data_IF_284304808807
#
_entry.id   IF_284304808807
#
_cell.length_a   1.000
_cell.length_b   1.000
_cell.length_c   1.000
_cell.angle_alpha   90.00
_cell.angle_beta   90.00
_cell.angle_gamma   90.00
#
_symmetry.space_group_name_H-M   'P 1'
#
loop_
_entity.id
_entity.type
_entity.pdbx_description
1 polymer ?
#
# COMPACT_ATOMS: atom_id res chain seq x y z
N UNK A 1 24.04 -48.97 61.08
CA UNK A 1 23.40 -48.52 60.40
C UNK A 1 23.40 -46.34 60.80
N UNK A 2 23.72 -46.27 59.68
CA UNK A 2 23.60 -44.75 59.84
C UNK A 2 22.75 -43.94 59.60
N UNK A 3 21.87 -43.57 59.91
CA UNK A 3 20.49 -42.27 59.26
C UNK A 3 21.01 -41.88 58.83
N UNK A 4 20.84 -40.81 57.34
CA UNK A 4 20.72 -39.74 56.61
C UNK A 4 19.24 -38.91 56.91
N UNK A 5 19.61 -37.61 57.20
CA UNK A 5 18.71 -37.02 57.97
C UNK A 5 18.43 -35.81 56.40
N UNK A 6 17.66 -35.80 56.17
CA UNK A 6 16.45 -35.57 54.49
C UNK A 6 16.48 -33.98 55.23
N UNK A 7 17.21 -33.00 53.80
CA UNK A 7 17.10 -31.80 54.46
C UNK A 7 15.62 -31.06 54.09
N UNK A 8 15.08 -29.79 54.70
CA UNK A 8 13.88 -29.81 54.56
C UNK A 8 13.22 -29.16 53.39
N UNK A 9 12.41 -29.22 52.92
CA UNK A 9 11.85 -28.94 51.84
C UNK A 9 11.68 -27.49 51.78
N UNK A 10 12.04 -26.67 50.43
CA UNK A 10 11.92 -24.92 50.16
C UNK A 10 10.35 -24.80 50.49
N UNK A 11 10.03 -23.53 51.60
CA UNK A 11 8.51 -23.50 52.24
C UNK A 11 7.95 -22.69 50.69
N UNK A 12 6.71 -23.14 50.53
CA UNK A 12 5.63 -22.57 49.65
C UNK A 12 5.54 -21.18 49.33
N UNK A 13 6.01 -20.11 48.63
CA UNK A 13 5.69 -19.06 48.07
C UNK A 13 3.97 -19.00 48.54
N UNK A 14 3.72 -17.98 49.74
CA UNK A 14 2.70 -17.27 50.57
C UNK A 14 1.74 -16.78 48.63
N UNK A 15 1.04 -16.95 48.58
CA UNK A 15 0.21 -16.35 47.39
C UNK A 15 -0.58 -15.24 47.76
N UNK A 16 -0.55 -13.96 47.21
CA UNK A 16 -1.93 -12.59 47.92
C UNK A 16 -2.76 -12.99 46.55
N UNK A 17 -4.13 -13.03 47.57
CA UNK A 17 -5.18 -13.17 46.54
C UNK A 17 -5.71 -11.73 46.05
N UNK A 18 -5.45 -11.29 45.15
CA UNK A 18 -6.29 -10.14 44.69
C UNK A 18 -7.97 -10.28 43.94
N UNK A 19 -8.86 -9.37 44.61
CA UNK A 19 -10.36 -9.61 43.90
C UNK A 19 -10.19 -8.86 42.79
N UNK A 20 -10.95 -9.49 41.60
CA UNK A 20 -10.99 -8.50 40.12
C UNK A 20 -12.41 -8.01 40.36
N UNK A 21 -12.71 -6.77 40.32
CA UNK A 21 -13.88 -6.16 39.46
C UNK A 21 -14.34 -6.54 38.59
N UNK A 22 -15.54 -7.41 38.29
CA UNK A 22 -16.18 -7.79 36.89
C UNK A 22 -17.46 -6.69 36.96
N UNK A 23 -16.96 -6.97 35.13
CA UNK A 23 -17.64 -6.16 34.03
C UNK A 23 -18.91 -6.73 33.13
N UNK A 24 -19.70 -5.89 32.68
CA UNK A 24 -20.89 -6.46 32.18
C UNK A 24 -20.99 -7.30 31.17
N UNK A 25 -21.78 -8.43 31.28
CA UNK A 25 -21.56 -9.60 30.39
C UNK A 25 -21.60 -9.71 28.92
N UNK A 26 -20.20 -10.25 27.92
CA UNK A 26 -20.42 -10.08 26.45
C UNK A 26 -20.95 -10.70 25.42
N UNK A 27 -22.19 -11.69 25.93
CA UNK A 27 -23.10 -11.84 25.63
C UNK A 27 -24.78 -11.61 26.30
N UNK A 28 -25.07 -11.64 25.39
CA UNK A 28 -26.98 -11.67 26.14
C UNK A 28 -26.75 -12.94 27.08
N UNK A 29 -27.49 -12.82 28.11
CA UNK A 29 -27.68 -13.91 29.61
C UNK A 29 -26.38 -14.11 29.89
N UNK A 30 -24.81 -13.89 29.17
CA UNK A 30 -23.88 -14.40 29.94
C UNK A 30 -23.56 -13.80 31.45
N UNK A 31 -22.49 -14.56 31.55
CA UNK A 31 -21.91 -14.10 33.21
C UNK A 31 -21.16 -12.86 33.29
N UNK A 32 -20.79 -11.67 34.09
CA UNK A 32 -20.22 -11.22 34.03
C UNK A 32 -18.71 -11.15 33.83
N UNK A 33 -17.93 -10.47 33.33
CA UNK A 33 -16.75 -10.63 33.32
C UNK A 33 -15.54 -10.33 34.06
N UNK A 34 -14.51 -10.75 34.40
CA UNK A 34 -14.17 -12.31 34.55
C UNK A 34 -14.72 -13.23 35.48
N UNK A 35 -15.06 -14.64 35.01
CA UNK A 35 -15.71 -15.21 35.79
C UNK A 35 -15.33 -15.76 37.15
N UNK A 36 -13.87 -15.61 36.90
CA UNK A 36 -13.23 -15.88 38.24
C UNK A 36 -13.26 -14.53 38.98
N UNK A 37 -13.49 -14.35 40.47
CA UNK A 37 -13.54 -13.11 41.23
C UNK A 37 -12.29 -12.73 41.99
N UNK A 38 -11.15 -13.67 42.01
CA UNK A 38 -9.89 -13.46 42.30
C UNK A 38 -8.79 -13.83 41.70
N UNK A 39 -7.45 -13.30 41.94
CA UNK A 39 -6.62 -14.42 41.40
C UNK A 39 -5.20 -14.98 42.03
N UNK A 40 -4.83 -15.13 42.53
CA UNK A 40 -3.65 -15.78 43.25
C UNK A 40 -2.21 -15.24 42.33
N UNK A 41 -1.63 -13.93 43.32
CA UNK A 41 -0.24 -13.82 42.44
C UNK A 41 1.00 -13.97 43.53
N UNK A 42 1.62 -14.69 42.94
CA UNK A 42 3.04 -15.31 43.67
C UNK A 42 3.86 -14.18 44.13
N UNK A 43 3.71 -13.69 45.53
CA UNK A 43 4.92 -12.81 46.23
C UNK A 43 5.99 -13.39 45.87
N UNK A 44 7.09 -12.86 44.82
CA UNK A 44 8.40 -12.92 45.20
C UNK A 44 8.69 -11.86 46.16
N UNK A 45 9.49 -12.30 46.87
CA UNK A 45 10.10 -11.68 47.79
C UNK A 45 10.86 -10.75 47.66
N UNK A 46 11.92 -11.14 46.57
CA UNK A 46 12.86 -10.21 45.97
C UNK A 46 12.37 -8.97 44.96
N UNK A 47 11.48 -8.66 45.06
CA UNK A 47 10.51 -7.51 44.39
C UNK A 47 10.21 -6.52 45.55
N UNK A 48 10.73 -5.49 45.78
CA UNK A 48 10.88 -4.34 46.30
C UNK A 48 10.38 -3.53 45.40
N UNK A 49 9.18 -2.98 45.44
CA UNK A 49 8.38 -2.19 45.01
C UNK A 49 9.02 -0.57 45.09
N UNK A 50 9.76 0.02 43.92
CA UNK A 50 9.96 0.77 43.67
C UNK A 50 8.77 1.94 43.33
N UNK A 51 8.12 2.81 44.29
CA UNK A 51 7.56 3.63 44.16
C UNK A 51 8.20 4.74 43.60
N UNK A 52 7.77 5.39 42.53
CA UNK A 52 8.36 6.33 42.01
C UNK A 52 8.97 7.73 42.58
N UNK A 53 9.29 7.80 43.33
CA UNK A 53 10.12 8.71 44.23
C UNK A 53 9.22 10.63 43.05
N UNK A 54 8.16 11.27 44.36
CA UNK A 54 8.14 12.09 43.22
C UNK A 54 9.17 13.29 42.67
N UNK A 55 8.42 13.34 41.52
CA UNK A 55 9.05 13.46 40.43
C UNK A 55 9.28 15.20 41.08
N UNK A 56 10.92 15.20 41.36
CA UNK A 56 11.69 16.53 41.37
C UNK A 56 10.83 18.03 40.63
N UNK A 57 9.93 19.12 40.68
CA UNK A 57 10.10 19.76 39.45
C UNK A 57 11.33 20.39 39.05
N UNK A 58 11.19 20.47 37.70
CA UNK A 58 12.60 21.13 37.35
C UNK A 58 12.57 22.27 37.39
N UNK A 59 13.95 22.53 37.76
CA UNK A 59 13.74 23.95 37.89
C UNK A 59 14.63 24.91 37.01
N UNK A 60 13.86 25.08 36.14
CA UNK A 60 14.35 25.91 34.54
C UNK A 60 12.61 26.67 34.39
N UNK A 61 13.22 27.41 33.38
CA UNK A 61 12.35 28.72 32.87
C UNK A 61 11.02 27.63 32.65
N UNK A 62 9.99 28.34 32.40
CA UNK A 62 8.51 27.72 31.89
C UNK A 62 8.03 28.87 31.10
N UNK A 63 7.45 28.29 30.28
CA UNK A 63 6.72 29.28 29.03
C UNK A 63 5.17 28.44 29.46
N UNK A 64 4.25 29.22 29.80
CA UNK A 64 2.71 28.83 29.64
C UNK A 64 2.13 28.73 28.21
N UNK A 65 1.61 27.67 27.66
CA UNK A 65 0.39 26.96 26.84
C UNK A 65 -0.10 27.13 26.82
N UNK A 66 -1.05 28.03 26.28
CA UNK A 66 -2.71 27.62 26.41
C UNK A 66 -3.30 26.74 25.62
N UNK A 67 -4.15 25.75 26.46
CA UNK A 67 -4.88 24.48 26.06
C UNK A 67 -6.17 24.62 25.90
N UNK A 68 -6.52 24.39 24.45
CA UNK A 68 -7.77 24.51 23.41
C UNK A 68 -8.98 23.64 24.33
N UNK A 69 -9.58 23.66 25.15
CA UNK A 69 -10.81 23.36 25.58
C UNK A 69 -11.75 22.13 24.64
N UNK A 70 -12.03 21.61 24.61
CA UNK A 70 -13.06 20.86 23.56
C UNK A 70 -14.13 20.44 24.55
N UNK A 71 -14.93 20.59 23.60
CA UNK A 71 -16.85 19.89 24.22
C UNK A 71 -16.51 18.61 25.09
N UNK A 72 -17.64 18.86 26.50
CA UNK A 72 -17.70 18.14 27.72
C UNK A 72 -17.55 16.39 27.19
N UNK A 73 -16.77 15.46 27.69
CA UNK A 73 -16.10 14.06 27.33
C UNK A 73 -17.37 13.44 28.26
N UNK A 74 -18.23 13.78 29.04
CA UNK A 74 -19.43 13.65 29.81
C UNK A 74 -20.63 14.49 29.98
N UNK A 75 -22.16 14.26 29.44
CA UNK A 75 -23.20 14.54 30.30
C UNK A 75 -22.98 15.59 31.81
N UNK A 76 -23.12 17.17 31.65
CA UNK A 76 -22.92 17.87 32.64
C UNK A 76 -21.51 18.12 33.13
N UNK A 77 -20.34 18.20 32.71
CA UNK A 77 -19.18 18.06 33.04
C UNK A 77 -18.69 19.42 32.34
N UNK A 78 -17.76 19.92 32.80
CA UNK A 78 -17.48 21.34 32.13
C UNK A 78 -16.04 21.46 30.60
N UNK A 79 -15.78 21.93 29.77
CA UNK A 79 -14.88 22.07 28.40
C UNK A 79 -13.45 20.59 29.17
N UNK A 80 -13.17 19.83 28.47
CA UNK A 80 -12.15 19.05 28.29
C UNK A 80 -10.77 19.80 27.76
N UNK A 81 -9.71 19.90 28.19
CA UNK A 81 -8.89 19.27 29.40
C UNK A 81 -9.66 19.96 30.49
N UNK A 82 -9.75 20.53 31.45
CA UNK A 82 -10.36 21.25 32.83
C UNK A 82 -9.17 22.63 32.92
N UNK A 83 -8.10 22.43 32.20
CA UNK A 83 -7.38 23.28 32.37
C UNK A 83 -7.00 24.28 31.44
N UNK A 84 -6.76 25.61 31.33
CA UNK A 84 -6.94 26.32 30.11
C UNK A 84 -5.26 26.44 29.58
N UNK A 85 -4.78 26.12 30.70
CA UNK A 85 -2.90 26.51 30.15
C UNK A 85 -2.16 25.59 30.70
N UNK A 86 -1.12 25.09 30.39
CA UNK A 86 0.44 24.52 30.82
C UNK A 86 1.15 24.74 30.89
N UNK A 87 1.93 25.19 31.35
CA UNK A 87 3.54 25.35 31.63
C UNK A 87 4.55 24.11 31.21
N UNK A 88 4.99 24.29 30.29
CA UNK A 88 6.51 23.42 29.50
C UNK A 88 7.80 24.17 29.84
N UNK A 89 8.85 23.16 30.60
CA UNK A 89 10.00 23.63 29.80
C UNK A 89 10.49 24.16 28.91
N UNK A 90 11.22 25.70 28.78
CA UNK A 90 11.88 26.08 27.92
C UNK A 90 12.87 25.13 27.32
N UNK A 91 12.87 24.53 25.76
CA UNK A 91 14.01 23.34 25.15
C UNK A 91 14.59 24.97 24.03
N UNK A 92 15.65 25.26 24.55
CA UNK A 92 16.63 25.80 23.20
C UNK A 92 16.17 25.41 21.93
N UNK A 93 16.00 24.06 21.93
CA UNK A 93 16.17 22.92 20.37
C UNK A 93 14.85 23.28 19.13
N UNK A 94 14.00 23.60 20.12
CA UNK A 94 12.80 23.64 19.12
C UNK A 94 11.76 24.44 18.76
N UNK A 95 12.14 25.04 17.57
CA UNK A 95 11.81 26.14 16.84
C UNK A 95 10.37 25.68 16.58
N UNK A 96 8.80 25.96 16.70
CA UNK A 96 7.42 25.81 16.49
C UNK A 96 7.05 26.64 15.34
N UNK A 97 6.95 26.06 14.67
CA UNK A 97 6.20 27.14 13.41
C UNK A 97 4.98 27.76 13.91
N UNK A 98 4.39 28.87 13.52
CA UNK A 98 3.35 29.82 14.07
C UNK A 98 2.32 28.78 13.23
N UNK A 99 1.40 28.54 14.14
CA UNK A 99 -0.34 28.07 13.80
C UNK A 99 -1.14 29.19 13.24
N UNK A 100 -1.60 28.45 11.65
CA UNK A 100 -2.59 28.97 11.06
C UNK A 100 -3.72 29.98 11.60
N UNK A 101 -3.88 31.11 11.81
CA UNK A 101 -4.87 32.04 12.15
C UNK A 101 -5.13 32.58 13.33
N UNK A 102 -4.72 33.67 13.81
CA UNK A 102 -5.78 34.83 14.35
C UNK A 102 -5.88 36.29 13.85
N UNK A 103 -6.65 36.73 13.21
CA UNK A 103 -6.89 38.40 13.18
C UNK A 103 -6.53 38.88 11.98
N UNK A 104 -7.72 39.48 11.13
CA UNK A 104 -7.39 40.45 10.01
C UNK A 104 -7.31 41.77 11.08
N UNK A 105 -6.09 42.11 10.30
CA UNK A 105 -6.01 43.98 10.17
C UNK A 105 -6.29 44.42 8.91
N UNK A 106 -6.97 44.93 8.93
CA UNK A 106 -7.70 46.55 7.96
C UNK A 106 -6.18 46.73 6.70
N UNK A 107 -6.56 46.71 5.56
CA UNK A 107 -6.03 47.44 4.86
C UNK A 107 -6.55 48.49 3.69
N UNK A 108 -6.17 49.51 4.35
CA UNK A 108 -7.08 50.90 3.96
C UNK A 108 -7.42 50.86 2.50
N UNK A 109 -8.56 50.98 1.75
CA UNK A 109 -8.86 51.38 -0.05
C UNK A 109 -8.30 52.60 -0.56
N UNK A 110 -7.81 52.17 -1.26
CA UNK A 110 -7.43 54.01 -2.03
C UNK A 110 -7.84 53.50 -4.17
N UNK A 111 -8.50 54.15 -4.34
CA UNK A 111 -9.64 53.85 -5.48
C UNK A 111 -8.66 53.61 -6.98
N UNK A 112 -8.50 52.86 -7.35
CA UNK A 112 -8.37 52.98 -9.20
C UNK A 112 -9.34 53.53 -10.21
N UNK A 113 -8.13 54.53 -10.60
CA UNK A 113 -9.48 55.33 -11.76
C UNK A 113 -9.48 54.47 -13.16
N UNK A 114 -10.73 54.34 -13.36
CA UNK A 114 -10.95 53.61 -14.85
C UNK A 114 -10.38 54.81 -15.78
N UNK A 115 -9.95 54.42 -17.44
CA UNK A 115 -10.40 55.92 -18.28
C UNK A 115 -10.69 55.01 -19.27
N UNK A 116 -11.69 55.49 -19.93
CA UNK A 116 -12.82 55.20 -21.08
C UNK A 116 -12.19 54.52 -22.36
N UNK A 117 -12.75 53.60 -23.57
CA UNK A 117 -12.82 53.40 -24.98
C UNK A 117 -12.63 54.55 -25.54
N UNK A 118 -11.41 54.19 -26.58
CA UNK A 118 -11.48 55.32 -27.60
C UNK A 118 -11.33 54.34 -29.03
N UNK A 119 -11.44 54.77 -29.96
CA UNK A 119 -11.92 53.78 -31.01
C UNK A 119 -10.89 53.53 -32.13
N UNK A 120 -10.78 51.98 -32.75
CA UNK A 120 -9.91 51.48 -33.93
C UNK A 120 -9.94 52.63 -34.95
N UNK A 121 -8.66 52.75 -35.83
CA UNK A 121 -8.58 52.00 -37.02
C UNK A 121 -6.98 50.68 -37.45
N UNK A 122 -7.22 50.24 -38.17
CA UNK A 122 -6.21 49.44 -38.96
C UNK A 122 -6.31 49.79 -40.53
N UNK A 123 -5.39 49.61 -41.09
CA UNK A 123 -4.47 49.20 -41.24
C UNK A 123 -3.00 49.96 -42.21
N UNK A 124 -1.57 49.99 -41.84
CA UNK A 124 -0.88 49.65 -42.19
C UNK A 124 0.36 48.46 -41.83
N UNK A 125 0.70 47.51 -42.68
CA UNK A 125 2.06 46.47 -42.60
C UNK A 125 3.15 47.14 -42.60
N UNK A 126 3.77 46.71 -41.51
CA UNK A 126 5.32 46.88 -41.28
C UNK A 126 6.17 46.39 -42.10
N UNK A 127 6.64 46.52 -43.22
CA UNK A 127 7.96 45.70 -44.16
C UNK A 127 8.52 44.49 -43.16
N UNK A 128 8.24 43.47 -43.29
CA UNK A 128 9.42 42.16 -42.67
C UNK A 128 10.80 42.94 -42.84
N UNK A 129 11.35 42.81 -41.87
CA UNK A 129 12.95 42.83 -41.67
C UNK A 129 12.87 41.17 -42.13
N UNK A 130 14.63 41.57 -42.54
CA UNK A 130 15.15 40.73 -43.28
C UNK A 130 15.69 39.27 -42.01
N UNK A 131 15.64 37.96 -42.10
CA UNK A 131 15.72 37.28 -40.78
C UNK A 131 16.88 37.25 -40.48
N UNK A 132 17.59 38.46 -39.68
CA UNK A 132 19.32 38.26 -39.14
C UNK A 132 19.32 36.87 -38.73
N UNK A 133 20.22 36.12 -39.03
CA UNK A 133 20.54 34.88 -38.65
C UNK A 133 20.89 34.74 -37.41
N UNK A 134 20.21 34.11 -36.80
CA UNK A 134 19.99 33.66 -35.12
C UNK A 134 21.39 32.81 -35.10
N UNK A 135 22.20 33.59 -33.78
CA UNK A 135 23.47 32.65 -33.70
C UNK A 135 22.89 31.34 -33.36
N UNK A 136 22.89 29.95 -34.43
CA UNK A 136 23.39 29.14 -33.49
C UNK A 136 23.49 28.66 -31.72
N UNK A 137 22.76 28.46 -30.94
CA UNK A 137 23.42 28.44 -29.86
C UNK A 137 24.63 27.52 -29.60
N UNK A 138 25.74 27.85 -29.76
CA UNK A 138 26.49 26.30 -29.33
C UNK A 138 26.34 25.42 -28.44
N UNK A 139 26.69 24.06 -28.46
CA UNK A 139 26.10 23.05 -27.67
C UNK A 139 26.02 23.33 -26.39
N UNK A 140 25.40 23.90 -24.98
CA UNK A 140 25.63 23.56 -24.21
C UNK A 140 25.62 22.21 -23.25
N UNK A 141 27.09 22.26 -23.06
CA UNK A 141 27.33 20.39 -22.61
C UNK A 141 27.19 20.62 -21.33
N UNK A 142 25.56 20.38 -20.54
CA UNK A 142 24.71 20.02 -19.60
C UNK A 142 25.75 18.74 -18.62
N UNK A 143 26.58 19.60 -17.32
CA UNK A 143 27.40 18.41 -16.96
C UNK A 143 26.20 17.36 -16.48
N UNK A 144 26.22 15.83 -17.20
CA UNK A 144 25.28 14.89 -16.56
C UNK A 144 25.77 14.91 -14.79
N UNK A 145 24.55 15.98 -14.11
CA UNK A 145 24.27 15.60 -12.83
C UNK A 145 23.83 15.07 -11.95
N UNK A 146 25.17 13.67 -11.57
CA UNK A 146 24.47 12.07 -11.31
C UNK A 146 23.91 12.05 -10.00
N UNK A 147 23.05 12.83 -10.16
CA UNK A 147 21.73 12.69 -8.83
C UNK A 147 21.47 11.49 -8.33
N UNK A 148 21.15 11.22 -9.39
CA UNK A 148 20.47 9.87 -9.80
C UNK A 148 21.01 8.90 -9.24
N UNK A 149 22.73 8.57 -9.49
CA UNK A 149 23.76 8.06 -8.85
C UNK A 149 23.89 8.18 -7.37
N UNK A 150 23.76 9.15 -7.05
CA UNK A 150 23.82 9.76 -5.28
C UNK A 150 22.96 9.07 -4.79
N UNK A 151 21.74 9.46 -5.30
CA UNK A 151 20.33 8.79 -4.76
C UNK A 151 20.20 7.29 -4.81
N UNK A 152 20.44 6.40 -5.66
CA UNK A 152 20.87 5.02 -5.69
C UNK A 152 21.69 4.68 -4.65
N UNK A 153 22.97 5.16 -4.95
CA UNK A 153 24.41 4.73 -3.55
C UNK A 153 23.60 5.04 -1.82
N UNK A 154 22.79 6.37 -1.76
CA UNK A 154 22.02 6.78 -0.90
C UNK A 154 20.65 5.67 -0.30
N UNK A 155 19.90 5.24 -1.39
CA UNK A 155 19.23 4.01 -1.09
C UNK A 155 19.89 2.66 -0.99
N UNK A 156 20.63 2.66 -1.47
CA UNK A 156 21.50 0.89 -1.24
C UNK A 156 22.25 1.03 -0.19
N UNK A 157 22.66 2.31 0.24
CA UNK A 157 23.31 2.56 1.71
C UNK A 157 22.36 2.08 2.67
N UNK A 158 20.52 2.68 2.95
CA UNK A 158 19.82 2.83 3.60
C UNK A 158 19.62 0.95 3.79
N UNK A 159 19.42 0.75 2.69
CA UNK A 159 18.74 -0.94 2.32
C UNK A 159 20.13 -1.58 3.20
N UNK A 160 21.34 -1.73 3.13
CA UNK A 160 22.34 -2.20 3.69
C UNK A 160 21.80 -2.27 5.31
N UNK A 161 22.25 -0.86 5.94
CA UNK A 161 22.07 -0.43 7.04
C UNK A 161 20.69 -1.28 7.78
N UNK A 162 19.50 -0.80 7.07
CA UNK A 162 18.14 -1.82 7.40
C UNK A 162 18.36 -3.15 7.44
N UNK A 163 18.95 -3.70 6.88
CA UNK A 163 19.56 -5.25 6.77
C UNK A 163 20.20 -5.49 8.26
N UNK A 164 21.34 -4.73 8.06
CA UNK A 164 22.07 -4.91 9.55
C UNK A 164 21.53 -5.00 11.07
N UNK A 165 20.16 -3.82 11.22
CA UNK A 165 19.72 -3.52 12.40
C UNK A 165 18.65 -4.62 12.19
N UNK A 166 18.39 -5.30 11.20
CA UNK A 166 17.57 -6.54 11.09
C UNK A 166 17.94 -7.58 12.06
N UNK A 167 19.21 -8.18 10.99
CA UNK A 167 20.26 -9.13 11.40
C UNK A 167 20.49 -8.90 13.04
N UNK A 168 20.91 -7.83 13.80
CA UNK A 168 21.26 -7.43 15.06
C UNK A 168 19.76 -7.60 15.92
N UNK A 169 18.73 -7.21 15.28
CA UNK A 169 17.31 -7.31 16.42
C UNK A 169 17.08 -8.39 16.36
N UNK A 170 16.58 -9.66 15.68
CA UNK A 170 16.54 -10.74 15.19
C UNK A 170 18.13 -11.62 16.36
N UNK A 171 18.84 -11.19 16.07
CA UNK A 171 19.89 -11.87 17.26
C UNK A 171 20.24 -11.51 18.66
N UNK A 172 18.99 -10.48 18.83
CA UNK A 172 18.92 -10.10 20.85
C UNK A 172 17.52 -11.20 20.63
N UNK A 173 17.78 -11.19 22.45
CA UNK A 173 16.70 -12.47 23.26
C UNK A 173 15.29 -11.67 22.75
N UNK A 174 15.19 -10.51 22.56
CA UNK A 174 13.90 -9.80 22.46
C UNK A 174 13.23 -10.24 21.23
N UNK A 175 14.25 -9.86 19.77
CA UNK A 175 14.06 -10.18 18.84
C UNK A 175 13.66 -11.74 18.56
N UNK A 176 14.37 -12.57 19.17
CA UNK A 176 13.73 -13.73 19.03
C UNK A 176 12.64 -14.35 19.46
N UNK A 177 12.19 -13.96 20.72
CA UNK A 177 11.33 -14.44 21.51
C UNK A 177 10.26 -13.56 20.82
N UNK A 178 10.27 -12.63 19.63
CA UNK A 178 9.36 -12.07 18.68
C UNK A 178 8.87 -12.86 18.26
N UNK A 179 9.68 -13.61 17.41
CA UNK A 179 9.55 -14.03 16.06
C UNK A 179 9.31 -15.52 16.52
N UNK A 180 9.52 -15.80 17.65
CA UNK A 180 8.58 -17.74 18.39
C UNK A 180 7.37 -16.98 19.04
N UNK A 181 7.21 -16.16 19.26
CA UNK A 181 5.41 -15.66 19.59
C UNK A 181 4.99 -15.98 17.99
N UNK A 182 5.51 -14.99 17.20
CA UNK A 182 4.83 -14.49 16.18
C UNK A 182 5.59 -14.89 14.85
N UNK A 183 5.34 -15.83 14.00
CA UNK A 183 6.42 -16.76 13.47
C UNK A 183 6.34 -16.33 12.22
N UNK A 184 5.27 -15.17 12.10
CA UNK A 184 5.45 -14.82 9.84
C UNK A 184 3.88 -15.43 9.51
N UNK A 185 3.50 -16.42 10.15
CA UNK A 185 2.00 -17.18 9.70
C UNK A 185 0.68 -16.32 9.63
N UNK A 186 0.18 -16.53 8.26
CA UNK A 186 -0.97 -16.11 8.12
C UNK A 186 -2.11 -16.83 8.92
N UNK A 187 -2.76 -15.71 9.88
CA UNK A 187 -4.00 -16.41 11.44
C UNK A 187 -5.58 -16.69 10.47
N UNK A 188 -5.30 -18.21 9.59
CA UNK A 188 -6.04 -18.84 8.90
C UNK A 188 -7.27 -19.17 9.88
N UNK A 189 -8.49 -18.32 9.22
CA UNK A 189 -10.00 -19.09 10.39
C UNK A 189 -9.95 -21.02 10.03
N UNK A 190 -10.75 -21.01 10.68
CA UNK A 190 -11.06 -23.00 10.73
C UNK A 190 -11.79 -22.69 9.53
N UNK A 191 -11.87 -24.24 8.70
CA UNK A 191 -12.56 -24.55 6.98
C UNK A 191 -11.79 -23.42 6.28
N UNK A 192 -10.40 -22.98 6.12
CA UNK A 192 -10.22 -22.11 5.48
C UNK A 192 -9.65 -23.42 3.96
N UNK A 193 -9.95 -23.18 2.87
CA UNK A 193 -9.25 -24.04 2.23
C UNK A 193 -8.00 -24.43 1.47
N UNK A 194 -7.61 -25.51 1.27
CA UNK A 194 -6.07 -25.52 1.52
C UNK A 194 -5.68 -26.19 -0.34
N UNK A 195 -5.19 -25.54 -0.74
CA UNK A 195 -4.54 -26.02 -1.80
C UNK A 195 -4.90 -24.66 -3.15
N UNK A 196 -4.57 -24.38 -4.37
CA UNK A 196 -4.73 -23.38 -5.16
C UNK A 196 -5.49 -24.07 -7.02
N UNK A 197 -6.86 -24.08 -6.96
CA UNK A 197 -7.68 -24.12 -7.31
C UNK A 197 -6.96 -23.62 -8.98
N UNK A 198 -7.13 -24.68 -10.19
CA UNK A 198 -6.75 -24.35 -11.75
C UNK A 198 -7.11 -22.92 -12.00
N UNK A 199 -8.34 -22.66 -11.76
CA UNK A 199 -8.94 -20.98 -11.93
C UNK A 199 -8.23 -19.98 -11.11
N UNK A 200 -7.41 -19.62 -10.28
CA UNK A 200 -6.58 -19.21 -9.65
C UNK A 200 -5.32 -18.80 -10.92
N UNK A 201 -5.24 -19.85 -11.14
CA UNK A 201 -3.48 -20.36 -12.06
C UNK A 201 -4.34 -19.48 -13.80
N UNK A 202 -5.13 -19.49 -14.08
CA UNK A 202 -5.70 -19.30 -15.57
C UNK A 202 -6.04 -17.65 -15.03
N UNK A 203 -6.53 -17.02 -14.09
CA UNK A 203 -6.84 -16.01 -13.82
C UNK A 203 -5.52 -14.92 -13.52
N UNK A 204 -4.47 -15.52 -13.08
CA UNK A 204 -3.31 -15.12 -12.76
C UNK A 204 -2.77 -14.52 -13.94
N UNK A 205 -2.69 -15.85 -15.19
CA UNK A 205 -2.36 -15.08 -16.31
C UNK A 205 -2.51 -14.23 -16.96
N UNK A 206 -3.94 -14.28 -17.11
CA UNK A 206 -4.66 -13.05 -17.52
C UNK A 206 -4.63 -11.68 -17.27
N UNK A 207 -4.24 -11.78 -15.57
CA UNK A 207 -3.94 -10.66 -14.94
C UNK A 207 -2.97 -9.91 -15.24
N UNK A 208 -1.56 -11.18 -15.45
CA UNK A 208 -0.42 -10.94 -15.87
C UNK A 208 -0.31 -10.22 -17.05
N UNK A 209 -1.16 -10.92 -18.06
CA UNK A 209 -0.93 -10.38 -19.80
C UNK A 209 -2.03 -8.61 -19.53
N UNK A 210 -2.84 -8.79 -18.92
CA UNK A 210 -4.04 -7.53 -19.06
C UNK A 210 -3.00 -6.35 -18.18
N UNK A 211 -2.03 -6.53 -16.91
CA UNK A 211 -1.49 -5.96 -16.35
C UNK A 211 -0.25 -4.94 -17.08
N UNK A 212 0.61 -6.33 -18.04
CA UNK A 212 1.31 -5.75 -19.08
C UNK A 212 0.85 -5.01 -20.16
N UNK A 213 -0.29 -4.89 -20.63
CA UNK A 213 -0.43 -4.16 -21.58
C UNK A 213 -1.12 -2.95 -21.10
N UNK A 214 -2.04 -2.84 -19.85
CA UNK A 214 -2.53 -1.63 -19.16
C UNK A 214 -1.49 -0.52 -18.68
N UNK A 215 -0.20 -1.42 -18.38
CA UNK A 215 1.01 -0.14 -18.39
C UNK A 215 1.78 0.07 -19.36
N UNK A 216 1.58 -0.92 -20.56
CA UNK A 216 2.13 -0.44 -21.85
C UNK A 216 2.03 0.35 -22.00
N UNK A 217 0.10 0.68 -22.80
CA UNK A 217 -0.70 1.14 -23.64
C UNK A 217 -0.55 2.49 -22.20
N UNK A 218 -1.09 2.69 -21.21
CA UNK A 218 -1.52 3.81 -20.17
C UNK A 218 0.13 4.51 -20.39
N UNK A 219 1.50 4.01 -20.29
CA UNK A 219 2.92 4.73 -20.37
C UNK A 219 2.62 5.69 -22.27
N UNK A 220 2.41 4.54 -23.14
CA UNK A 220 2.31 5.38 -23.92
C UNK A 220 1.31 6.61 -24.37
N UNK A 221 0.18 6.49 -23.88
CA UNK A 221 -1.13 7.68 -23.48
C UNK A 221 -0.55 8.96 -22.67
N UNK A 222 0.02 8.59 -21.75
CA UNK A 222 0.93 9.49 -21.21
C UNK A 222 1.89 10.45 -21.74
N UNK A 223 2.94 9.71 -23.28
CA UNK A 223 3.73 10.18 -23.82
C UNK A 223 3.62 10.39 -25.37
N UNK A 224 2.42 10.09 -26.02
CA UNK A 224 2.01 10.62 -26.61
C UNK A 224 1.43 11.27 -27.51
N UNK A 225 2.19 12.65 -28.14
CA UNK A 225 1.27 14.44 -28.36
C UNK A 225 1.42 14.12 -29.88
N UNK A 226 1.23 13.10 -30.51
CA UNK A 226 0.58 12.80 -31.99
C UNK A 226 0.05 11.57 -32.23
N UNK A 227 -0.88 11.23 -31.64
CA UNK A 227 -1.78 9.85 -32.48
C UNK A 227 -1.27 9.16 -34.11
N UNK A 228 -1.29 8.17 -34.02
CA UNK A 228 -0.68 7.64 -35.38
C UNK A 228 -1.99 7.53 -35.84
N UNK A 229 -2.82 6.88 -35.25
CA UNK A 229 -4.33 6.00 -35.61
C UNK A 229 -5.25 7.35 -34.56
N UNK A 230 -6.57 7.13 -34.90
CA UNK A 230 -7.41 7.67 -33.88
C UNK A 230 -9.09 6.95 -34.04
N UNK A 231 -9.60 6.50 -33.52
CA UNK A 231 -10.92 5.61 -33.08
C UNK A 231 -12.21 6.58 -32.81
N UNK A 232 -13.05 6.80 -33.57
CA UNK A 232 -14.37 7.43 -33.41
C UNK A 232 -15.55 6.27 -33.30
N UNK A 233 -16.14 6.64 -31.97
CA UNK A 233 -17.58 5.80 -31.51
C UNK A 233 -18.43 5.75 -33.15
N UNK A 234 -19.30 4.23 -33.17
CA UNK A 234 -20.64 5.00 -34.13
C UNK A 234 -21.52 5.35 -33.87
N UNK A 235 -22.01 5.75 -32.56
CA UNK A 235 -22.89 6.49 -32.13
C UNK A 235 -22.58 7.93 -31.76
N UNK A 236 -21.32 8.05 -31.65
CA UNK A 236 -21.14 9.85 -31.86
C UNK A 236 -19.83 10.13 -32.37
N UNK A 237 -19.29 10.28 -34.11
CA UNK A 237 -18.38 10.30 -34.15
C UNK A 237 -17.52 11.47 -33.78
N UNK A 238 -18.16 12.61 -33.27
CA UNK A 238 -17.11 14.12 -32.90
C UNK A 238 -16.31 13.81 -31.48
N UNK A 239 -16.61 12.42 -31.23
CA UNK A 239 -15.55 12.36 -29.63
C UNK A 239 -14.83 11.30 -29.88
N UNK A 240 -13.55 12.04 -30.68
CA UNK A 240 -12.40 10.77 -31.32
C UNK A 240 -11.73 11.02 -30.02
N UNK A 241 -11.12 9.62 -29.84
CA UNK A 241 -9.70 9.20 -29.19
C UNK A 241 -8.73 8.43 -29.49
N UNK A 242 -7.51 8.46 -29.28
CA UNK A 242 -6.22 7.71 -29.75
C UNK A 242 -6.20 6.05 -30.14
N UNK A 243 -6.53 5.39 -30.96
CA UNK A 243 -6.23 4.26 -30.74
C UNK A 243 -5.91 3.47 -30.08
N UNK A 244 -4.78 4.32 -29.49
CA UNK A 244 -3.62 3.52 -28.12
C UNK A 244 -4.97 3.88 -26.69
N UNK A 245 -5.47 4.86 -26.92
CA UNK A 245 -6.47 5.15 -25.72
C UNK A 245 -7.60 4.40 -25.60
N UNK A 246 -8.39 3.85 -27.05
CA UNK A 246 -8.95 3.13 -27.37
C UNK A 246 -8.58 1.82 -26.53
N UNK A 247 -7.53 1.02 -27.39
CA UNK A 247 -7.03 0.04 -26.94
C UNK A 247 -6.57 0.08 -25.52
N UNK A 248 -5.95 0.91 -24.65
CA UNK A 248 -5.81 1.22 -22.99
C UNK A 248 -7.46 0.78 -22.40
N UNK A 249 -8.71 1.16 -22.58
CA UNK A 249 -10.08 1.17 -22.13
C UNK A 249 -10.87 0.13 -22.38
N UNK A 250 -10.29 -0.90 -23.56
CA UNK A 250 -10.73 -2.14 -23.95
C UNK A 250 -10.04 -3.14 -23.17
N UNK A 251 -9.01 -2.86 -22.73
CA UNK A 251 -8.63 -3.63 -22.13
C UNK A 251 -8.72 -3.74 -20.46
N UNK A 252 -8.99 -2.73 -20.01
CA UNK A 252 -9.42 -2.10 -18.38
C UNK A 252 -10.42 -2.63 -18.28
N UNK A 253 -11.60 -2.88 -19.66
CA UNK A 253 -12.82 -3.51 -19.64
C UNK A 253 -12.95 -4.61 -19.15
N UNK A 254 -12.08 -5.82 -20.12
CA UNK A 254 -11.73 -6.90 -20.23
C UNK A 254 -10.81 -7.16 -18.65
N UNK A 255 -10.00 -6.37 -18.01
CA UNK A 255 -9.37 -6.62 -17.02
C UNK A 255 -10.88 -6.35 -15.81
N UNK A 256 -11.65 -5.35 -15.83
CA UNK A 256 -12.66 -5.68 -14.09
C UNK A 256 -13.38 -6.91 -14.95
N UNK A 257 -13.87 -7.20 -15.99
CA UNK A 257 -14.49 -8.29 -16.61
C UNK A 257 -13.76 -9.71 -15.77
N UNK A 258 -12.74 -9.87 -15.64
CA UNK A 258 -12.05 -10.50 -15.12
C UNK A 258 -12.03 -10.85 -13.72
N UNK A 259 -11.61 -9.50 -12.77
CA UNK A 259 -11.61 -8.91 -12.05
C UNK A 259 -13.08 -9.55 -11.12
N UNK A 260 -14.44 -9.08 -11.57
CA UNK A 260 -15.96 -9.27 -11.62
C UNK A 260 -15.70 -11.33 -11.71
N UNK A 261 -15.44 -12.15 -12.70
CA UNK A 261 -15.23 -13.20 -12.70
C UNK A 261 -14.25 -13.90 -11.39
N UNK A 262 -13.14 -13.32 -10.98
CA UNK A 262 -12.49 -13.56 -10.18
C UNK A 262 -13.25 -13.20 -8.56
N UNK A 263 -13.63 -12.14 -8.64
CA UNK A 263 -14.37 -11.92 -7.00
C UNK A 263 -15.40 -13.07 -7.12
N UNK A 264 -16.37 -13.11 -8.21
CA UNK A 264 -17.34 -14.29 -7.89
C UNK A 264 -17.08 -15.23 -7.34
N UNK A 265 -15.86 -16.17 -8.39
CA UNK A 265 -15.51 -17.59 -7.90
C UNK A 265 -14.53 -16.92 -6.39
N UNK A 266 -13.64 -16.56 -6.01
CA UNK A 266 -12.79 -16.28 -4.87
C UNK A 266 -14.40 -16.25 -3.73
N UNK A 267 -15.36 -15.53 -3.62
CA UNK A 267 -16.30 -15.19 -2.43
C UNK A 267 -17.08 -16.64 -2.73
N UNK A 268 -17.25 -17.35 -3.79
CA UNK A 268 -17.70 -18.50 -3.87
C UNK A 268 -17.25 -19.60 -3.63
N UNK A 269 -16.28 -19.73 -3.65
CA UNK A 269 -15.02 -21.20 -3.52
C UNK A 269 -14.41 -20.95 -1.35
N UNK A 270 -14.84 -20.10 -1.16
CA UNK A 270 -14.25 -19.80 -0.18
C UNK A 270 -12.59 -19.21 0.10
N UNK A 271 -12.02 -18.87 -1.27
CA UNK A 271 -10.70 -18.49 -1.10
C UNK A 271 -10.29 -17.41 -0.79
N UNK A 272 -11.07 -16.57 -1.00
CA UNK A 272 -11.27 -15.04 -0.04
C UNK A 272 -10.24 -15.09 1.25
N UNK A 273 -11.04 -16.39 2.40
CA UNK A 273 -9.86 -16.41 3.26
C UNK A 273 -8.38 -16.23 3.31
N UNK A 274 -7.86 -16.64 2.04
CA UNK A 274 -6.43 -16.60 1.84
C UNK A 274 -5.93 -15.50 1.61
N UNK A 275 -6.87 -14.20 1.74
CA UNK A 275 -6.69 -12.74 0.87
C UNK A 275 -7.15 -11.92 1.54
N UNK A 276 -7.93 -12.42 2.36
CA UNK A 276 -8.53 -11.25 3.34
C UNK A 276 -8.36 -11.31 4.97
N UNK A 277 -7.91 -10.62 5.75
CA UNK A 277 -7.45 -10.73 7.03
C UNK A 277 -8.89 -10.76 8.07
N UNK A 278 -8.88 -12.04 8.64
CA UNK A 278 -9.84 -12.43 9.44
C UNK A 278 -9.67 -11.91 10.65
N UNK A 279 -8.15 -11.80 11.50
CA UNK A 279 -7.53 -11.91 12.78
C UNK A 279 -6.73 -10.28 13.07
N UNK A 280 -6.83 -9.89 13.71
CA UNK A 280 -5.86 -8.69 13.88
C UNK A 280 -4.76 -9.46 14.38
N UNK A 281 -4.09 -10.38 14.53
CA UNK A 281 -2.73 -11.06 14.53
C UNK A 281 -2.22 -10.98 13.63
N UNK A 282 -2.75 -10.65 12.29
CA UNK A 282 -1.99 -10.25 10.95
C UNK A 282 -1.33 -9.32 11.01
N UNK A 283 -1.56 -8.50 11.91
CA UNK A 283 -0.47 -6.81 11.95
C UNK A 283 1.04 -7.74 12.99
N UNK A 284 1.22 -8.18 14.00
CA UNK A 284 2.21 -8.55 14.13
C UNK A 284 2.90 -9.69 13.81
N UNK A 285 2.02 -10.60 12.93
CA UNK A 285 2.60 -11.76 12.04
C UNK A 285 3.51 -10.95 10.85
N UNK A 286 3.04 -9.86 10.54
CA UNK A 286 2.95 -9.41 8.97
C UNK A 286 4.34 -8.68 9.07
N UNK A 287 4.79 -7.77 10.50
CA UNK A 287 5.76 -7.06 11.06
C UNK A 287 6.77 -8.32 11.77
N UNK A 288 6.86 -9.60 11.86
CA UNK A 288 7.43 -10.39 11.96
C UNK A 288 8.18 -11.15 10.75
N UNK A 289 7.75 -11.28 9.84
CA UNK A 289 7.75 -11.72 8.37
C UNK A 289 8.29 -10.69 7.34
N UNK A 290 7.86 -9.62 7.72
CA UNK A 290 9.02 -8.19 7.18
C UNK A 290 10.26 -8.11 7.63
N UNK A 291 10.27 -8.55 8.85
CA UNK A 291 12.10 -8.53 9.77
C UNK A 291 12.52 -9.63 9.02
N UNK A 292 11.94 -10.65 9.26
CA UNK A 292 12.74 -11.84 8.61
C UNK A 292 13.13 -11.63 7.32
N UNK A 293 12.27 -11.20 6.32
CA UNK A 293 12.69 -11.08 4.83
C UNK A 293 13.88 -10.07 4.78
N UNK A 294 13.97 -8.67 5.99
CA UNK A 294 15.10 -7.80 5.97
C UNK A 294 16.26 -8.56 6.25
N UNK A 295 16.14 -9.44 7.27
CA UNK A 295 17.17 -9.87 8.12
C UNK A 295 18.12 -11.07 7.00
N UNK A 296 17.29 -11.40 5.69
CA UNK A 296 17.44 -12.28 4.67
C UNK A 296 17.52 -13.76 5.49
N UNK A 297 16.79 -13.72 6.57
CA UNK A 297 16.71 -15.58 7.06
C UNK A 297 15.38 -15.59 7.13
N UNK A 298 14.68 -15.99 5.90
CA UNK A 298 13.71 -15.71 4.84
C UNK A 298 12.52 -16.73 5.76
N UNK A 299 11.23 -16.28 5.82
CA UNK A 299 10.20 -17.45 6.40
C UNK A 299 10.38 -18.68 5.51
N UNK A 300 9.94 -20.08 5.92
CA UNK A 300 9.57 -20.98 5.05
C UNK A 300 8.08 -20.73 4.63
N UNK A 301 8.10 -20.90 3.41
CA UNK A 301 6.65 -20.64 2.67
C UNK A 301 6.05 -22.18 1.90
N UNK A 302 4.86 -21.80 2.29
CA UNK A 302 4.23 -23.14 1.85
C UNK A 302 2.76 -22.65 1.20
N UNK A 303 2.78 -22.21 0.15
CA UNK A 303 1.89 -20.99 -0.66
C UNK A 303 0.71 -21.84 -0.96
N UNK A 304 0.73 -23.25 -1.12
CA UNK A 304 0.01 -24.77 -0.98
C UNK A 304 -1.30 -24.42 -0.25
N UNK A 305 -0.73 -24.18 1.48
CA UNK A 305 -1.42 -24.25 2.99
C UNK A 305 -2.02 -23.10 3.28
N UNK A 306 -0.56 -21.95 3.07
CA UNK A 306 -1.03 -20.29 3.12
C UNK A 306 0.02 -19.80 3.24
N UNK A 307 -0.41 -18.18 3.41
CA UNK A 307 0.59 -17.47 2.49
C UNK A 307 1.24 -16.97 3.96
N UNK A 308 2.11 -16.21 4.04
CA UNK A 308 2.75 -15.16 5.14
C UNK A 308 1.60 -14.28 5.28
N UNK A 309 1.78 -13.52 6.62
CA UNK A 309 0.79 -12.22 6.92
C UNK A 309 1.20 -11.31 5.88
N UNK A 310 2.18 -11.14 6.21
CA UNK A 310 2.80 -9.46 4.66
C UNK A 310 2.35 -9.63 3.49
N UNK A 311 2.43 -10.86 3.14
CA UNK A 311 1.85 -11.78 1.62
C UNK A 311 0.04 -11.08 1.52
N UNK A 312 -0.02 -11.84 2.95
CA UNK A 312 -1.96 -11.46 2.68
C UNK A 312 -2.16 -10.62 2.80
N UNK A 313 -1.25 -9.58 3.79
CA UNK A 313 -2.11 -7.95 3.44
C UNK A 313 -1.76 -7.36 2.60
N UNK A 314 -0.37 -7.77 1.67
CA UNK A 314 -0.22 -7.22 0.63
C UNK A 314 -1.06 -7.72 -0.52
N UNK A 315 -1.34 -8.83 -0.76
CA UNK A 315 -2.59 -9.44 -1.91
C UNK A 315 -3.83 -8.96 -1.60
N UNK A 316 -4.26 -8.16 -0.44
CA UNK A 316 -5.06 -7.80 0.40
C UNK A 316 -5.25 -6.17 -0.40
N UNK A 317 -4.42 -5.70 -0.25
CA UNK A 317 -3.90 -3.99 -0.80
C UNK A 317 -4.05 -4.11 -2.17
N UNK A 318 -3.63 -5.19 -3.03
CA UNK A 318 -3.00 -5.09 -4.50
C UNK A 318 -5.10 -5.36 -4.88
N UNK A 319 -5.69 -6.51 -4.46
CA UNK A 319 -7.21 -6.63 -4.82
C UNK A 319 -7.90 -6.19 -4.47
N UNK A 320 -8.31 -5.36 -3.33
CA UNK A 320 -9.12 -4.70 -2.54
C UNK A 320 -9.30 -3.20 -2.57
N UNK A 321 -8.06 -2.68 -2.70
CA UNK A 321 -7.44 -1.16 -2.53
C UNK A 321 -6.93 -1.02 -3.53
N UNK A 322 -6.19 -1.04 -4.13
CA UNK A 322 -5.26 -0.77 -5.62
C UNK A 322 -6.10 -0.88 -6.40
N UNK A 323 -6.56 -2.06 -6.89
CA UNK A 323 -7.25 -2.51 -7.96
C UNK A 323 -8.50 -1.31 -8.41
N UNK A 324 -9.37 -1.14 -6.68
CA UNK A 324 -10.74 -0.54 -7.15
C UNK A 324 -10.05 0.93 -7.41
N UNK A 325 -9.12 1.63 -6.73
CA UNK A 325 -8.53 2.90 -6.83
C UNK A 325 -8.10 3.34 -8.29
N UNK A 326 -7.54 2.45 -9.14
CA UNK A 326 -7.25 1.93 -10.83
C UNK A 326 -8.38 2.35 -11.72
N UNK A 327 -9.43 1.12 -11.03
CA UNK A 327 -10.84 1.63 -11.80
C UNK A 327 -11.36 2.42 -11.47
N UNK A 328 -11.71 3.17 -10.23
CA UNK A 328 -12.53 4.19 -10.01
C UNK A 328 -11.78 5.58 -10.58
N UNK A 329 -10.40 5.70 -10.38
CA UNK A 329 -9.73 6.91 -11.54
C UNK A 329 -9.46 6.99 -12.35
N UNK A 330 -9.64 5.69 -13.50
CA UNK A 330 -9.58 4.83 -14.80
C UNK A 330 -10.67 5.60 -15.18
N UNK A 331 -12.18 5.29 -14.67
CA UNK A 331 -13.33 5.39 -15.24
C UNK A 331 -13.29 6.83 -15.09
N UNK A 332 -13.01 7.78 -14.01
CA UNK A 332 -13.12 8.99 -14.00
C UNK A 332 -12.55 10.27 -14.85
N UNK A 333 -11.58 9.39 -15.38
CA UNK A 333 -10.87 10.24 -16.53
C UNK A 333 -11.53 9.78 -18.04
N UNK A 334 -12.34 8.41 -18.02
CA UNK A 334 -12.99 8.21 -18.73
C UNK A 334 -14.48 9.18 -19.81
N UNK A 335 -14.68 9.00 -20.73
CA UNK A 335 -15.89 9.56 -21.61
C UNK A 335 -17.16 9.11 -20.34
N UNK A 336 -17.23 7.96 -20.28
CA UNK A 336 -18.47 6.98 -19.57
C UNK A 336 -18.62 7.50 -18.11
N UNK A 337 -17.52 8.09 -17.54
CA UNK A 337 -18.23 9.29 -16.35
C UNK A 337 -19.51 9.95 -16.13
N UNK A 338 -20.47 9.68 -15.31
CA UNK A 338 -21.58 10.36 -15.39
C UNK A 338 -21.60 12.13 -15.00
N UNK A 339 -21.68 12.79 -16.18
CA UNK A 339 -21.71 14.41 -15.55
C UNK A 339 -21.86 15.09 -14.42
N UNK A 340 -23.46 14.78 -14.24
CA UNK A 340 -23.79 14.91 -12.61
C UNK A 340 -23.02 14.30 -11.32
N UNK A 341 -21.98 13.35 -11.79
CA UNK A 341 -21.40 13.17 -10.47
C UNK A 341 -20.27 14.28 -10.34
N UNK A 342 -19.97 15.09 -9.47
CA UNK A 342 -18.81 15.80 -9.23
C UNK A 342 -17.98 15.93 -7.86
N UNK A 343 -18.94 14.62 -6.84
CA UNK A 343 -17.65 14.60 -5.60
C UNK A 343 -16.35 14.07 -6.09
N UNK A 344 -16.05 13.64 -6.95
CA UNK A 344 -14.85 13.47 -7.69
C UNK A 344 -14.05 14.07 -8.39
N UNK A 345 -12.95 14.81 -8.68
CA UNK A 345 -12.61 15.53 -9.59
C UNK A 345 -11.37 14.75 -10.39
N UNK A 346 -11.39 15.34 -11.47
CA UNK A 346 -10.50 14.85 -12.50
C UNK A 346 -8.76 15.20 -12.21
N UNK A 347 -8.44 16.50 -11.44
CA UNK A 347 -7.42 16.54 -10.92
C UNK A 347 -7.22 15.50 -9.25
N UNK A 348 -7.63 14.99 -9.14
CA UNK A 348 -7.80 14.23 -7.83
C UNK A 348 -7.75 13.01 -8.55
N UNK A 349 -8.73 12.51 -9.50
CA UNK A 349 -8.49 11.04 -10.53
C UNK A 349 -6.91 10.68 -10.85
N UNK A 350 -6.02 11.76 -11.99
CA UNK A 350 -4.99 11.98 -12.02
C UNK A 350 -3.69 11.77 -10.81
N UNK A 351 -4.19 12.38 -9.86
CA UNK A 351 -2.71 12.65 -8.86
C UNK A 351 -2.94 10.87 -8.04
N UNK A 352 -4.27 10.32 -8.46
CA UNK A 352 -4.44 8.55 -7.60
C UNK A 352 -4.08 7.89 -8.67
N UNK A 353 -4.06 7.35 -10.02
CA UNK A 353 -4.15 6.83 -11.09
C UNK A 353 -2.71 6.44 -11.29
N UNK A 354 -1.86 7.67 -11.59
CA UNK A 354 -0.81 7.65 -11.71
C UNK A 354 0.46 7.02 -10.41
N UNK A 355 -0.01 7.43 -9.56
CA UNK A 355 0.74 6.23 -8.02
C UNK A 355 0.03 5.23 -7.99
N UNK A 356 -0.90 5.19 -8.74
CA UNK A 356 -1.73 3.51 -8.19
C UNK A 356 -1.16 2.54 -9.28
N UNK A 357 -0.66 2.90 -10.75
CA UNK A 357 0.17 2.45 -11.70
C UNK A 357 1.94 1.99 -11.43
N UNK A 358 2.29 3.04 -10.74
CA UNK A 358 3.70 2.83 -10.21
C UNK A 358 3.55 1.93 -9.19
N UNK A 359 2.93 1.72 -8.10
CA UNK A 359 2.46 0.94 -7.48
C UNK A 359 2.26 -0.08 -7.97
N UNK A 360 1.32 -1.08 -9.20
CA UNK A 360 1.51 -1.89 -9.21
C UNK A 360 3.05 -2.61 -9.86
N UNK A 361 3.60 -1.66 -10.77
CA UNK A 361 5.18 -1.62 -11.16
C UNK A 361 5.71 -2.25 -10.08
N UNK A 362 5.55 -1.88 -8.97
CA UNK A 362 6.86 -2.12 -7.79
C UNK A 362 6.43 -2.89 -6.88
N UNK A 363 5.41 -3.51 -6.81
CA UNK A 363 4.41 -4.61 -6.94
C UNK A 363 4.88 -6.02 -7.23
N UNK A 364 4.57 -5.74 -8.84
CA UNK A 364 5.00 -6.86 -9.57
C UNK A 364 6.54 -6.88 -9.47
N UNK A 365 7.41 -6.20 -9.40
CA UNK A 365 8.92 -6.27 -9.19
C UNK A 365 9.47 -7.08 -7.92
N UNK A 366 8.50 -6.47 -6.83
CA UNK A 366 8.90 -7.46 -5.51
C UNK A 366 8.51 -8.44 -5.62
N UNK A 367 7.07 -9.09 -5.64
CA UNK A 367 6.34 -9.79 -6.04
C UNK A 367 7.10 -11.20 -6.86
N UNK A 368 7.62 -11.03 -8.26
CA UNK A 368 8.43 -11.79 -8.84
C UNK A 368 9.83 -12.11 -7.74
N UNK A 369 10.47 -11.49 -7.65
CA UNK A 369 11.87 -11.67 -6.96
C UNK A 369 11.42 -12.43 -5.54
N UNK A 370 10.61 -11.96 -5.34
CA UNK A 370 10.55 -13.42 -3.72
C UNK A 370 9.88 -14.46 -4.37
N UNK A 371 9.26 -14.36 -4.93
CA UNK A 371 8.64 -15.79 -5.90
C UNK A 371 9.82 -16.54 -6.68
N UNK A 372 11.08 -16.03 -7.23
CA UNK A 372 11.96 -16.79 -7.27
C UNK A 372 12.91 -16.82 -6.63
N UNK A 373 12.95 -16.61 -5.41
CA UNK A 373 13.90 -16.41 -4.15
C UNK A 373 13.80 -17.38 -3.16
N UNK A 374 12.31 -17.76 -2.86
CA UNK A 374 11.43 -18.13 -1.96
C UNK A 374 11.02 -19.49 -2.02
N UNK A 375 11.83 -20.00 -3.81
CA UNK A 375 11.48 -21.51 -3.81
C UNK A 375 10.51 -21.61 -5.25
N UNK A 376 11.31 -20.92 -6.30
CA UNK A 376 10.73 -21.01 -7.70
C UNK A 376 9.87 -21.80 -8.20
N UNK A 377 10.68 -23.12 -7.76
CA UNK A 377 9.79 -24.20 -8.87
C UNK A 377 8.53 -24.79 -7.62
N UNK A 378 8.76 -24.38 -6.47
CA UNK A 378 7.64 -24.83 -5.50
C UNK A 378 6.72 -23.72 -6.26
N UNK A 379 6.77 -22.28 -6.47
CA UNK A 379 5.89 -21.20 -6.19
C UNK A 379 5.35 -21.19 -7.55
N UNK A 380 6.08 -21.63 -8.49
CA UNK A 380 5.92 -22.24 -9.74
C UNK A 380 4.30 -23.09 -9.87
N UNK A 381 4.77 -23.74 -9.55
CA UNK A 381 4.18 -25.19 -9.68
C UNK A 381 2.53 -24.97 -9.15
N UNK A 382 2.84 -24.27 -7.96
CA UNK A 382 1.48 -23.80 -7.37
C UNK A 382 0.48 -22.86 -8.28
N UNK A 383 1.66 -21.94 -8.36
CA UNK A 383 0.88 -20.68 -9.77
C UNK A 383 0.19 -21.27 -11.17
N UNK A 384 0.88 -22.31 -11.64
CA UNK A 384 0.81 -22.45 -13.37
C UNK A 384 0.86 -23.76 -13.36
N UNK A 385 0.57 -24.66 -12.47
CA UNK A 385 0.47 -26.02 -12.63
C UNK A 385 -0.54 -26.78 -11.60
N UNK A 386 -1.24 -26.05 -11.33
CA UNK A 386 -2.36 -26.14 -9.99
C UNK A 386 -1.79 -27.14 -9.02
N UNK A 387 -0.38 -27.32 -8.70
CA UNK A 387 -0.13 -28.41 -7.99
C UNK A 387 0.82 -28.10 -6.65
N UNK A 388 0.43 -28.85 -6.26
CA UNK A 388 1.14 -28.93 -4.41
C UNK A 388 1.09 -29.69 -3.59
N UNK A 389 1.48 -29.66 -2.20
CA UNK A 389 1.31 -30.83 -1.10
C UNK A 389 1.20 -29.84 0.22
N UNK A 390 0.69 -30.24 1.10
CA UNK A 390 0.91 -30.06 2.89
C UNK A 390 1.96 -30.43 3.36
N UNK A 391 2.87 -30.92 2.58
CA UNK A 391 4.44 -31.42 2.96
C UNK A 391 5.26 -30.87 2.05
N UNK A 392 6.02 -30.31 3.07
CA UNK A 392 6.67 -28.76 2.29
C UNK A 392 7.65 -29.10 1.06
N UNK A 393 8.18 -30.99 1.12
CA UNK A 393 9.74 -32.05 0.60
C UNK A 393 8.67 -32.24 -0.59
N UNK A 394 7.65 -32.57 -0.63
CA UNK A 394 7.40 -33.42 -1.62
C UNK A 394 7.02 -32.92 -3.12
N UNK A 395 6.98 -32.04 -3.35
CA UNK A 395 6.13 -31.59 -4.96
C UNK A 395 7.82 -30.52 -5.29
N UNK A 396 8.37 -29.96 -4.70
CA UNK A 396 9.32 -28.49 -4.88
C UNK A 396 10.20 -29.33 -6.08
N UNK A 397 10.22 -30.47 -6.44
CA UNK A 397 11.13 -31.20 -7.15
C UNK A 397 10.82 -30.36 -9.01
N UNK A 398 9.45 -30.49 -8.91
CA UNK A 398 9.06 -30.59 -10.68
C UNK A 398 9.37 -29.37 -11.28
N UNK A 399 9.27 -29.58 -12.64
CA UNK A 399 9.61 -28.07 -13.30
C UNK A 399 8.23 -27.55 -14.49
N UNK A 400 7.30 -28.39 -13.85
CA UNK A 400 6.19 -28.33 -14.91
C UNK A 400 5.87 -26.78 -15.05
N UNK A 401 5.31 -26.49 -13.87
CA UNK A 401 4.60 -24.53 -13.60
C UNK A 401 6.37 -23.83 -14.37
N UNK A 402 7.35 -24.00 -13.91
CA UNK A 402 8.28 -23.44 -14.37
C UNK A 402 8.15 -22.95 -16.10
N UNK A 403 8.07 -24.47 -16.71
CA UNK A 403 7.96 -24.49 -18.32
C UNK A 403 6.65 -23.36 -18.44
N UNK A 404 5.51 -24.12 -17.59
CA UNK A 404 3.56 -23.30 -18.18
C UNK A 404 4.24 -21.75 -18.48
N UNK A 405 5.08 -21.28 -17.26
CA UNK A 405 5.47 -19.43 -16.46
C UNK A 405 5.96 -18.96 -18.17
N UNK A 406 7.29 -19.62 -18.70
CA UNK A 406 8.49 -19.46 -19.88
C UNK A 406 7.29 -19.47 -21.00
N UNK A 407 6.64 -20.29 -21.03
CA UNK A 407 5.29 -20.20 -22.31
C UNK A 407 4.54 -18.89 -21.95
N UNK A 408 4.17 -18.84 -20.98
CA UNK A 408 2.93 -17.70 -20.70
C UNK A 408 3.94 -16.06 -20.55
N UNK A 409 4.93 -16.06 -20.20
CA UNK A 409 6.02 -14.81 -20.33
C UNK A 409 6.00 -14.71 -21.74
N UNK A 410 6.72 -15.38 -22.92
CA UNK A 410 6.79 -15.60 -24.15
C UNK A 410 5.38 -15.23 -24.82
N UNK A 411 3.61 -16.22 -24.52
CA UNK A 411 2.60 -15.42 -25.22
C UNK A 411 2.43 -13.71 -25.10
N UNK A 412 2.78 -13.45 -23.07
CA UNK A 412 2.91 -11.83 -23.47
C UNK A 412 3.56 -10.78 -23.67
N UNK A 413 4.74 -11.34 -23.91
CA UNK A 413 5.67 -10.61 -24.81
C UNK A 413 5.81 -9.87 -26.35
N UNK A 414 5.32 -11.56 -26.38
CA UNK A 414 4.78 -11.97 -28.13
C UNK A 414 3.46 -11.04 -28.44
N UNK A 415 2.26 -10.40 -27.44
CA UNK A 415 1.34 -9.95 -27.51
C UNK A 415 1.29 -8.41 -27.57
N UNK A 416 2.01 -8.29 -26.39
CA UNK A 416 2.72 -7.18 -26.25
C UNK A 416 3.72 -6.33 -27.16
N UNK A 417 4.39 -6.86 -27.86
CA UNK A 417 4.63 -6.77 -29.16
C UNK A 417 3.87 -6.27 -30.25
N UNK A 418 2.54 -7.00 -30.29
CA UNK A 418 2.40 -7.16 -31.61
C UNK A 418 0.89 -5.97 -31.05
N UNK A 419 0.51 -5.36 -29.74
CA UNK A 419 0.03 -4.79 -29.85
C UNK A 419 0.12 -2.82 -29.82
N UNK A 420 0.09 -2.67 -31.20
CA UNK A 420 0.44 -1.63 -31.83
C UNK A 420 -0.62 -1.30 -32.93
N UNK A 421 -0.53 0.32 -33.27
CA UNK A 421 -1.84 0.86 -34.08
C UNK A 421 -1.94 0.50 -35.32
N UNK A 422 -1.50 -0.36 -35.76
CA UNK A 422 -1.36 -1.24 -37.57
C UNK A 422 -2.19 -2.61 -37.13
N UNK A 423 -1.73 -3.27 -36.06
CA UNK A 423 -2.31 -4.19 -35.98
C UNK A 423 -3.69 -4.60 -35.03
N UNK A 424 -4.02 -3.37 -34.78
CA UNK A 424 -5.04 -3.24 -33.38
C UNK A 424 -6.44 -2.13 -34.34
N UNK A 425 -5.89 -1.68 -35.24
CA UNK A 425 -7.18 -1.06 -36.20
C UNK A 425 -7.79 -1.93 -36.80
N UNK A 426 -7.83 -3.40 -37.09
CA UNK A 426 -8.74 -3.94 -37.67
C UNK A 426 -10.04 -4.28 -36.78
N UNK A 427 -9.36 -4.71 -35.78
CA UNK A 427 -10.24 -5.73 -34.83
C UNK A 427 -11.00 -3.72 -33.90
N UNK A 428 -10.13 -2.65 -33.95
CA UNK A 428 -11.19 -1.24 -33.56
C UNK A 428 -11.87 -0.49 -34.73
N UNK A 429 -11.94 -1.23 -35.62
CA UNK A 429 -13.06 -1.28 -36.72
C UNK A 429 -14.50 -1.93 -36.37
N UNK A 430 -14.29 -3.20 -35.58
CA UNK A 430 -15.54 -3.60 -35.20
C UNK A 430 -16.44 -2.52 -34.34
N UNK A 431 -15.98 -1.88 -33.51
CA UNK A 431 -16.73 -0.92 -32.23
C UNK A 431 -16.55 0.56 -33.15
N UNK A 432 -16.36 0.78 -33.98
CA UNK A 432 -16.22 2.36 -34.46
C UNK A 432 -14.97 2.68 -35.84
N UNK A 433 -15.01 3.84 -36.17
CA UNK A 433 -14.81 4.26 -37.26
C UNK A 433 -12.90 4.45 -37.39
N UNK A 434 -11.75 3.70 -37.66
CA UNK A 434 -10.18 4.13 -37.42
C UNK A 434 -10.26 5.12 -38.56
N UNK A 435 -9.38 6.01 -38.38
CA UNK A 435 -8.64 6.74 -39.09
C UNK A 435 -7.23 6.56 -38.99
N UNK A 436 -6.39 6.15 -39.78
CA UNK A 436 -4.66 6.47 -39.49
C UNK A 436 -4.54 8.38 -40.31
N UNK A 437 -3.44 8.81 -39.34
CA UNK A 437 -2.73 10.05 -40.30
C UNK A 437 -2.48 9.93 -41.32
#
# INVERSE_FOLDING_TARGET
>A
MVGAQAAPAPAQPEGLSTSLRRGLPRIPSGQPWPPTDSVTVATDPAVQQVLPAAAEQPAGPLTTVAVRQGLPRTTGAGPFPPVASVDIPEDPAVAVPPLYGAAAQTAEQAPEQVPAVESTPEPAQPERPEPAAQPVPAPTQTPSRRWWAYGGVALLAAVVVAVLVARWFVSTPTGSSFIERYTGQQPLPEGAPVGLPAWLGWSHFFNMLFMALIIKTGMTVRHERKPEAYWAPRTNPKKKISLTLWLHLTIDVLWVALGVAFYIVLFATGQWMRIVPTSWEVIPQAVSAGIQYLSLDWPTENPWVHYNALQELSYFAVVFIAAPLAILSGARMSEWWPKSWSFFSLKAARAIHFPTMLFFVLFTVVHVFLVLTTGLRRNMNAMFAASGDVDPDVYGTSWTGVIVFLVAAAVIAVVCRLARPALVAPVAQATGKVTSR
#
